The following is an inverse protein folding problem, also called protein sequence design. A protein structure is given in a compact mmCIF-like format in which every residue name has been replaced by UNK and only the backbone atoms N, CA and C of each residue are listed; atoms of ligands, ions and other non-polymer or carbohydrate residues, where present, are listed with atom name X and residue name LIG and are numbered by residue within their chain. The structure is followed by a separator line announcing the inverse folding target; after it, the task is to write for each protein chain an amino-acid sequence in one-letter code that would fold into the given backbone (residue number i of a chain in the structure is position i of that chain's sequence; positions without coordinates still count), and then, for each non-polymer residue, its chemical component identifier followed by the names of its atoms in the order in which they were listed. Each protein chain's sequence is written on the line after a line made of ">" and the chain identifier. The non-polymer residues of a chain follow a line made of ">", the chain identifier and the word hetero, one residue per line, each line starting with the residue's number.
data_IF_769282537209
#
_entry.id   IF_769282537209
#
_cell.length_a   1.000
_cell.length_b   1.000
_cell.length_c   1.000
_cell.angle_alpha   90.00
_cell.angle_beta   90.00
_cell.angle_gamma   90.00
#
_symmetry.space_group_name_H-M   'P 1'
#
loop_
_entity.id
_entity.type
_entity.pdbx_description
1 polymer ?
#
# COMPACT_ATOMS: atom_id res chain seq x y z
N UNK A 1 24.95 -21.66 -1.98
CA UNK A 1 24.28 -20.74 -0.43
C UNK A 1 25.12 -19.77 -0.54
N UNK A 2 24.06 -18.86 -0.49
CA UNK A 2 24.81 -17.27 -0.31
C UNK A 2 24.49 -16.91 0.98
N UNK A 3 25.49 -16.16 1.49
CA UNK A 3 25.28 -15.62 2.65
C UNK A 3 24.75 -14.35 2.64
N UNK A 4 23.74 -14.20 3.53
CA UNK A 4 23.16 -12.48 3.03
C UNK A 4 23.20 -11.89 4.36
N UNK A 5 23.48 -10.86 4.64
CA UNK A 5 24.19 -9.95 6.25
C UNK A 5 22.50 -8.85 5.83
N UNK A 6 21.88 -9.16 6.71
CA UNK A 6 20.88 -7.72 7.03
C UNK A 6 21.48 -7.17 7.85
N UNK A 7 20.90 -5.71 7.91
CA UNK A 7 21.45 -4.85 9.16
C UNK A 7 20.07 -4.37 9.87
N UNK A 8 19.81 -4.78 11.58
CA UNK A 8 18.75 -5.08 11.86
C UNK A 8 19.34 -3.71 13.09
N UNK A 9 17.83 -2.94 13.68
CA UNK A 9 17.53 -2.15 14.77
C UNK A 9 17.96 -3.04 16.13
N UNK A 10 18.43 -2.29 16.94
CA UNK A 10 19.37 -2.46 18.00
C UNK A 10 17.52 -3.21 19.02
N UNK A 11 16.44 -2.79 18.49
CA UNK A 11 15.60 -3.24 19.64
C UNK A 11 14.94 -4.62 18.97
N UNK A 12 15.18 -4.89 17.60
CA UNK A 12 14.79 -6.16 17.25
C UNK A 12 15.87 -6.99 17.20
N UNK A 13 17.14 -6.49 17.40
CA UNK A 13 18.11 -7.71 18.02
C UNK A 13 18.13 -8.23 19.29
N UNK A 14 17.49 -7.22 20.40
CA UNK A 14 17.15 -7.70 21.36
C UNK A 14 15.76 -8.98 21.52
N UNK A 15 14.73 -8.53 20.89
CA UNK A 15 13.60 -9.27 20.38
C UNK A 15 14.11 -11.02 20.23
N UNK A 16 15.00 -10.99 18.64
CA UNK A 16 15.75 -12.01 18.31
C UNK A 16 16.26 -12.76 19.44
N UNK A 17 16.88 -11.87 20.39
CA UNK A 17 17.73 -12.77 21.35
C UNK A 17 16.60 -13.16 22.65
N UNK A 18 16.21 -12.05 22.84
CA UNK A 18 15.19 -13.62 23.64
C UNK A 18 14.44 -14.28 23.40
N UNK A 19 13.42 -14.20 22.09
CA UNK A 19 12.91 -15.08 21.25
C UNK A 19 13.92 -16.70 20.76
N UNK A 20 15.04 -16.57 20.68
CA UNK A 20 16.11 -17.36 21.23
C UNK A 20 16.20 -18.69 22.10
N UNK A 21 15.85 -19.84 22.44
CA UNK A 21 16.05 -20.79 22.77
C UNK A 21 17.69 -21.06 22.69
N UNK A 22 18.01 -22.18 24.39
CA UNK A 22 19.42 -22.28 23.97
C UNK A 22 19.54 -23.65 23.27
N UNK A 23 20.73 -22.85 22.24
CA UNK A 23 21.07 -24.16 21.19
C UNK A 23 20.03 -23.56 19.49
N UNK A 24 19.35 -22.67 19.17
CA UNK A 24 19.15 -22.47 18.40
C UNK A 24 19.89 -21.20 17.63
N UNK A 25 19.96 -21.29 16.30
CA UNK A 25 20.34 -20.12 15.27
C UNK A 25 19.16 -19.34 15.47
N UNK A 26 19.84 -17.78 14.92
CA UNK A 26 19.17 -16.75 14.96
C UNK A 26 18.15 -16.45 13.66
N UNK A 27 19.01 -17.69 12.43
CA UNK A 27 18.76 -17.96 10.80
C UNK A 27 17.36 -18.96 11.74
N UNK A 28 17.46 -20.06 12.54
CA UNK A 28 15.99 -21.03 12.63
C UNK A 28 14.96 -19.98 13.39
N UNK A 29 15.21 -19.10 14.04
CA UNK A 29 14.39 -18.21 14.73
C UNK A 29 13.64 -17.40 13.93
N UNK A 30 14.19 -16.65 12.61
CA UNK A 30 13.95 -15.67 11.37
C UNK A 30 12.85 -16.82 10.95
N UNK A 31 13.59 -18.08 10.40
CA UNK A 31 12.69 -18.41 9.31
C UNK A 31 11.05 -19.37 9.99
N UNK A 32 11.39 -19.29 11.10
CA UNK A 32 9.79 -19.79 12.15
C UNK A 32 9.38 -19.05 11.84
N UNK A 33 9.75 -17.62 12.23
CA UNK A 33 9.00 -16.28 12.22
C UNK A 33 8.25 -15.86 10.64
N UNK A 34 8.58 -16.00 9.45
CA UNK A 34 8.23 -16.59 8.31
C UNK A 34 6.98 -17.21 8.19
N UNK A 35 7.23 -18.32 8.88
CA UNK A 35 6.31 -19.64 8.44
C UNK A 35 5.39 -19.39 9.68
N UNK A 36 5.50 -19.09 10.48
CA UNK A 36 4.37 -18.90 11.27
C UNK A 36 3.64 -17.96 11.00
N UNK A 37 3.92 -16.89 10.45
CA UNK A 37 2.99 -15.84 9.74
C UNK A 37 1.96 -16.29 8.23
N UNK A 38 2.75 -17.33 7.29
CA UNK A 38 2.06 -18.21 6.19
C UNK A 38 0.93 -18.65 7.16
N UNK A 39 0.74 -19.52 8.19
CA UNK A 39 0.63 -20.28 8.59
C UNK A 39 -1.14 -19.93 9.07
N UNK A 40 -1.01 -18.41 9.69
CA UNK A 40 -2.24 -17.53 10.45
C UNK A 40 -3.20 -17.34 9.34
N UNK A 41 -2.92 -17.19 8.08
CA UNK A 41 -3.96 -16.84 6.98
C UNK A 41 -4.73 -17.25 6.89
N UNK A 42 -5.09 -18.68 7.19
CA UNK A 42 -6.74 -19.92 6.80
C UNK A 42 -7.06 -20.27 8.27
N UNK A 43 -8.00 -19.09 8.48
CA UNK A 43 -9.36 -19.84 8.91
C UNK A 43 -10.40 -18.91 8.57
N UNK A 44 -10.76 -19.86 7.95
CA UNK A 44 -12.35 -20.06 6.65
C UNK A 44 -13.53 -19.91 7.86
N UNK A 45 -14.28 -19.53 8.21
CA UNK A 45 -15.77 -19.77 8.46
C UNK A 45 -16.72 -21.20 8.12
N UNK A 46 -16.91 -21.57 8.77
CA UNK A 46 -18.38 -21.85 8.54
C UNK A 46 -19.37 -21.85 9.80
N UNK A 47 -20.66 -22.14 9.57
CA UNK A 47 -22.03 -22.07 10.22
C UNK A 47 -22.37 -21.65 11.43
N UNK A 48 -23.64 -21.18 11.48
CA UNK A 48 -25.15 -21.50 11.24
C UNK A 48 -25.86 -20.84 11.93
N UNK A 49 -27.51 -20.90 11.56
CA UNK A 49 -28.79 -20.48 11.39
C UNK A 49 -29.77 -19.98 12.12
N UNK A 50 -30.74 -18.82 11.82
CA UNK A 50 -31.93 -18.19 12.42
C UNK A 50 -32.01 -17.78 13.61
N UNK A 51 -32.92 -16.96 13.64
CA UNK A 51 -34.10 -16.23 14.11
C UNK A 51 -34.67 -15.02 13.89
N UNK A 52 -35.45 -15.09 13.08
CA UNK A 52 -36.64 -13.58 13.12
C UNK A 52 -37.79 -13.92 14.02
N UNK A 53 -38.69 -13.43 14.75
CA UNK A 53 -39.37 -12.74 14.43
C UNK A 53 -39.99 -11.40 14.46
N UNK A 54 -40.84 -10.57 13.68
CA UNK A 54 -41.84 -10.01 13.50
C UNK A 54 -42.20 -8.87 15.36
N UNK A 55 -42.45 -7.60 14.65
CA UNK A 55 -43.16 -6.57 15.29
C UNK A 55 -43.16 -5.03 14.66
N UNK A 56 -44.36 -5.62 13.76
CA UNK A 56 -45.22 -4.60 13.29
C UNK A 56 -45.27 -3.61 13.95
N UNK A 57 -45.44 -1.90 13.65
CA UNK A 57 -46.02 -0.88 13.06
C UNK A 57 -45.64 0.68 12.86
N UNK A 58 -46.64 1.31 11.94
CA UNK A 58 -46.50 2.63 11.82
C UNK A 58 -45.43 3.36 11.50
N UNK A 59 -44.94 3.21 10.22
CA UNK A 59 -44.96 4.95 9.01
C UNK A 59 -44.98 6.46 9.99
N UNK A 60 -43.84 6.79 9.72
CA UNK A 60 -43.06 8.10 9.27
C UNK A 60 -42.53 8.20 8.04
N UNK A 61 -42.28 8.68 6.96
CA UNK A 61 -41.52 9.81 6.17
C UNK A 61 -41.75 11.06 6.16
N UNK A 62 -40.73 12.42 5.64
CA UNK A 62 -39.40 11.37 5.10
C UNK A 62 -38.37 12.81 5.33
N UNK A 63 -37.31 12.22 5.11
CA UNK A 63 -35.71 12.81 5.22
C UNK A 63 -35.53 13.84 6.38
N UNK A 64 -34.25 13.48 6.36
CA UNK A 64 -32.99 13.63 6.10
C UNK A 64 -31.76 13.07 6.63
N UNK A 65 -30.82 12.83 6.11
CA UNK A 65 -29.32 12.39 6.07
C UNK A 65 -29.31 11.66 5.24
N UNK A 66 -29.22 12.52 4.06
CA UNK A 66 -28.13 12.78 3.01
C UNK A 66 -27.03 12.34 3.72
N UNK A 67 -26.25 10.77 3.60
CA UNK A 67 -24.93 10.82 4.10
C UNK A 67 -24.60 10.55 2.45
N UNK A 68 -24.74 11.42 2.04
CA UNK A 68 -23.71 12.41 0.36
C UNK A 68 -23.02 11.43 0.53
N UNK A 69 -22.62 10.33 -0.40
CA UNK A 69 -22.02 10.38 -1.59
C UNK A 69 -20.53 10.61 -1.27
N UNK A 70 -19.14 9.98 -0.27
CA UNK A 70 -18.32 9.96 -0.73
C UNK A 70 -18.31 8.29 -1.38
N UNK A 71 -18.58 8.59 -2.76
CA UNK A 71 -18.17 8.29 -4.19
C UNK A 71 -16.74 8.56 -3.83
N UNK A 72 -15.99 7.64 -2.90
CA UNK A 72 -14.56 7.33 -3.38
C UNK A 72 -14.72 6.54 -4.52
N UNK A 73 -14.78 7.42 -5.83
CA UNK A 73 -14.00 6.56 -6.92
C UNK A 73 -12.61 6.16 -6.68
N UNK A 74 -12.37 5.00 -5.54
CA UNK A 74 -11.21 4.70 -5.97
C UNK A 74 -11.15 4.59 -7.16
N UNK A 75 -9.61 4.70 -7.83
CA UNK A 75 -9.35 4.50 -9.23
C UNK A 75 -9.64 2.92 -9.84
N UNK A 76 -11.11 2.45 -9.80
CA UNK A 76 -11.47 1.07 -10.12
C UNK A 76 -10.52 0.07 -10.64
N UNK A 77 -9.32 0.60 -11.23
CA UNK A 77 -8.27 -0.19 -12.35
C UNK A 77 -6.62 0.35 -11.48
N UNK A 78 -6.49 1.54 -10.77
CA UNK A 78 -5.13 2.15 -10.23
C UNK A 78 -4.74 1.07 -9.32
N UNK A 79 -5.46 0.68 -8.36
CA UNK A 79 -4.82 -0.03 -7.60
C UNK A 79 -4.41 -1.50 -7.74
N UNK A 80 -5.47 -2.03 -8.78
CA UNK A 80 -5.10 -3.84 -8.90
C UNK A 80 -3.98 -3.51 -10.35
N UNK A 81 -3.75 -2.23 -11.16
CA UNK A 81 -2.63 -2.59 -12.01
C UNK A 81 -1.70 -2.21 -11.22
N UNK A 82 -1.27 -1.34 -10.03
CA UNK A 82 -0.09 -1.70 -8.67
C UNK A 82 0.57 -2.81 -8.31
N UNK A 83 -0.80 -3.95 -8.07
CA UNK A 83 -0.89 -4.84 -7.39
C UNK A 83 -0.55 -6.28 -8.59
N UNK A 84 -0.66 -5.98 -9.87
CA UNK A 84 -0.47 -6.94 -11.25
C UNK A 84 1.06 -6.13 -11.66
N UNK A 85 1.56 -5.14 -11.36
CA UNK A 85 2.96 -4.44 -11.58
C UNK A 85 3.70 -5.65 -10.13
N UNK A 86 4.59 -6.56 -10.40
CA UNK A 86 5.45 -7.23 -9.66
C UNK A 86 6.39 -6.18 -8.60
N UNK A 87 5.98 -5.80 -8.36
CA UNK A 87 6.60 -4.92 -7.02
C UNK A 87 6.96 -5.76 -5.95
N UNK A 88 8.38 -4.77 -5.34
CA UNK A 88 8.95 -5.70 -4.56
C UNK A 88 8.42 -5.17 -3.05
N UNK A 89 8.26 -6.63 -2.87
CA UNK A 89 7.56 -6.39 -1.23
C UNK A 89 6.21 -7.59 -1.44
N UNK A 90 5.96 -7.47 0.35
CA UNK A 90 4.96 -8.25 0.63
C UNK A 90 4.33 -7.62 1.81
N UNK A 91 2.95 -7.62 2.39
CA UNK A 91 2.35 -7.75 3.40
C UNK A 91 1.84 -6.31 4.00
N UNK A 92 2.25 -5.16 5.07
CA UNK A 92 1.50 -4.45 5.32
C UNK A 92 2.36 -3.24 4.94
N UNK A 93 3.44 -3.40 4.72
CA UNK A 93 4.66 -2.61 3.90
C UNK A 93 4.02 -2.39 2.65
N UNK A 94 3.69 -3.46 1.79
CA UNK A 94 3.74 -3.11 0.45
C UNK A 94 2.52 -2.89 0.38
N UNK A 95 1.43 -2.86 1.25
CA UNK A 95 0.02 -2.04 1.20
C UNK A 95 0.14 -1.07 1.38
N UNK A 96 1.08 -0.16 2.35
CA UNK A 96 1.07 0.90 2.65
C UNK A 96 2.26 1.86 1.40
N UNK A 97 2.88 1.08 0.90
CA UNK A 97 3.47 1.79 -0.79
C UNK A 97 2.04 1.75 -2.15
N UNK A 98 1.48 0.60 -1.59
CA UNK A 98 0.89 0.59 -2.84
C UNK A 98 -0.12 2.42 -2.27
N UNK A 99 -0.59 2.16 -0.88
CA UNK A 99 -1.62 3.05 -0.54
C UNK A 99 -0.71 5.08 -1.05
N UNK A 100 0.48 5.15 -0.46
CA UNK A 100 1.02 6.02 -0.76
C UNK A 100 1.26 6.16 -2.44
N UNK A 101 1.43 5.18 -2.90
CA UNK A 101 1.22 5.77 -5.14
C UNK A 101 -0.71 6.27 -5.41
N UNK A 102 -1.32 5.66 -4.64
CA UNK A 102 -2.48 6.23 -5.14
C UNK A 102 -2.85 7.16 -4.54
N UNK A 103 -2.23 7.72 -3.00
CA UNK A 103 -2.49 8.89 -3.24
C UNK A 103 -1.29 9.90 -3.61
N UNK A 104 -0.34 9.48 -4.61
CA UNK A 104 0.14 10.34 -5.13
C UNK A 104 -1.06 10.55 -6.76
N UNK A 105 -1.04 9.64 -7.13
CA UNK A 105 -2.15 9.57 -8.15
C UNK A 105 -3.42 10.15 -7.69
N UNK A 106 -4.01 10.49 -6.69
CA UNK A 106 -5.07 10.82 -6.26
C UNK A 106 -4.92 12.71 -6.29
N UNK A 107 -3.76 12.71 -6.03
CA UNK A 107 -3.28 14.00 -6.28
C UNK A 107 -3.08 15.12 -7.51
N UNK A 108 -2.46 13.96 -8.20
CA UNK A 108 -2.34 14.25 -9.46
C UNK A 108 -3.42 14.44 -10.30
N UNK A 109 -5.11 13.80 -10.06
CA UNK A 109 -6.01 13.61 -10.60
C UNK A 109 -6.44 14.91 -9.85
N UNK A 110 -6.53 15.95 -8.95
CA UNK A 110 -6.91 16.53 -8.84
C UNK A 110 -6.57 17.94 -9.07
N UNK A 111 -5.43 17.73 -9.51
CA UNK A 111 -4.41 18.42 -10.41
C UNK A 111 -4.31 18.31 -11.74
N UNK A 112 -5.36 17.98 -13.09
CA UNK A 112 -4.97 17.60 -13.68
C UNK A 112 -4.38 19.09 -15.27
N UNK A 113 -3.44 18.52 -15.64
CA UNK A 113 -2.83 19.42 -16.41
C UNK A 113 -1.54 20.39 -15.90
N UNK A 114 -1.61 20.24 -14.74
CA UNK A 114 -0.30 20.68 -13.41
C UNK A 114 1.30 19.50 -13.81
N UNK A 115 1.66 20.60 -13.72
CA UNK A 115 3.52 19.51 -13.49
C UNK A 115 3.57 19.57 -12.32
N UNK A 116 3.13 18.40 -11.58
CA UNK A 116 3.62 17.87 -10.24
C UNK A 116 5.16 17.24 -10.53
N UNK A 117 5.75 17.74 -9.62
CA UNK A 117 7.21 17.91 -9.32
C UNK A 117 7.35 16.33 -8.01
N UNK A 118 8.64 15.94 -8.36
CA UNK A 118 8.91 15.13 -6.97
C UNK A 118 8.39 15.82 -5.54
N UNK A 119 8.99 17.05 -5.85
CA UNK A 119 9.03 17.97 -4.64
C UNK A 119 7.46 17.93 -3.85
N UNK A 120 6.31 18.33 -4.77
CA UNK A 120 5.20 18.27 -4.55
C UNK A 120 4.90 16.68 -4.09
N UNK A 121 5.02 15.80 -4.13
CA UNK A 121 4.88 14.47 -4.00
C UNK A 121 5.46 14.26 -2.21
N UNK A 122 6.73 14.63 -2.03
CA UNK A 122 7.25 14.66 -0.71
C UNK A 122 7.14 15.68 0.38
N UNK A 123 5.76 16.62 0.09
CA UNK A 123 5.75 17.84 0.71
C UNK A 123 3.29 17.21 1.07
N UNK A 124 2.96 15.98 -0.02
CA UNK A 124 1.60 15.63 0.28
C UNK A 124 1.79 14.58 1.66
N UNK A 125 2.96 13.96 1.53
CA UNK A 125 3.39 13.42 1.88
C UNK A 125 3.74 13.40 3.71
N UNK A 126 4.78 14.55 3.83
CA UNK A 126 4.23 15.36 5.50
C UNK A 126 3.13 16.16 5.35
N UNK A 127 3.11 16.11 4.90
CA UNK A 127 1.51 17.44 5.13
C UNK A 127 0.18 16.33 5.42
N UNK A 128 -0.11 15.16 4.60
CA UNK A 128 -0.98 14.20 4.99
C UNK A 128 -0.35 12.67 6.37
N UNK A 129 0.71 12.75 6.38
CA UNK A 129 1.60 12.26 7.32
C UNK A 129 0.89 10.69 6.70
N UNK A 130 1.35 10.53 5.59
CA UNK A 130 1.34 9.11 4.70
C UNK A 130 2.31 8.14 5.17
N UNK A 131 1.79 6.94 5.41
CA UNK A 131 2.95 5.80 5.75
C UNK A 131 3.24 5.40 4.04
N UNK A 132 4.74 5.47 3.67
CA UNK A 132 5.23 5.37 2.76
C UNK A 132 5.83 4.10 2.80
N UNK A 133 5.64 3.17 3.90
CA UNK A 133 6.27 2.10 3.79
C UNK A 133 8.17 1.96 4.02
N UNK A 134 8.50 2.55 4.30
CA UNK A 134 10.17 2.83 4.51
C UNK A 134 10.65 4.09 4.92
N UNK A 135 11.65 3.97 5.80
CA UNK A 135 12.25 4.90 6.23
C UNK A 135 12.61 6.31 6.28
N UNK A 136 11.68 6.50 4.75
CA UNK A 136 12.16 7.92 4.20
C UNK A 136 11.64 8.22 2.54
N UNK A 137 10.53 9.19 2.37
CA UNK A 137 10.71 9.31 0.97
C UNK A 137 11.56 9.26 -0.39
N UNK A 138 12.73 9.65 -0.50
CA UNK A 138 14.14 9.39 -0.95
C UNK A 138 13.65 7.68 -1.34
N UNK A 139 13.84 7.06 -0.44
CA UNK A 139 13.80 5.78 -0.25
C UNK A 139 12.63 4.96 -1.30
N UNK A 140 11.71 5.09 -0.65
CA UNK A 140 10.17 5.20 -1.63
C UNK A 140 10.69 5.27 -3.01
N UNK A 141 11.08 6.51 -3.60
CA UNK A 141 11.09 7.42 -4.89
C UNK A 141 12.41 6.56 -5.44
N UNK A 142 13.51 6.31 -5.08
CA UNK A 142 14.13 5.22 -5.69
C UNK A 142 14.17 4.00 -5.85
N UNK A 143 13.34 3.18 -4.89
CA UNK A 143 12.90 1.83 -4.89
C UNK A 143 11.77 1.06 -5.60
N UNK A 144 11.03 2.27 -5.92
CA UNK A 144 9.68 1.60 -5.82
C UNK A 144 8.87 2.98 -6.40
N UNK A 145 9.14 4.06 -6.62
CA UNK A 145 8.59 4.85 -8.17
C UNK A 145 9.42 4.76 -9.44
N UNK A 146 10.57 5.24 -9.31
CA UNK A 146 11.53 5.43 -10.50
C UNK A 146 11.69 4.11 -10.79
N UNK A 147 12.48 4.03 -12.02
CA UNK A 147 13.13 3.01 -12.86
C UNK A 147 13.81 2.16 -11.64
N UNK A 148 14.03 0.54 -11.91
CA UNK A 148 14.82 0.31 -11.08
C UNK A 148 15.75 -0.76 -11.59
N UNK A 149 16.71 -1.04 -12.83
CA UNK A 149 16.79 -1.79 -13.12
C UNK A 149 17.96 -2.88 -12.86
N UNK A 150 18.46 -2.51 -11.54
CA UNK A 150 18.61 -3.47 -10.55
C UNK A 150 17.80 -4.32 -10.00
N UNK A 151 16.50 -3.90 -10.10
CA UNK A 151 15.58 -4.90 -9.41
C UNK A 151 14.18 -5.43 -10.85
N UNK A 152 15.03 -5.50 -11.67
CA UNK A 152 14.58 -5.84 -12.98
C UNK A 152 13.59 -5.06 -13.89
N UNK A 153 13.42 -3.50 -12.87
CA UNK A 153 12.72 -2.89 -13.44
C UNK A 153 12.61 -1.63 -13.89
N UNK A 154 12.60 -1.76 -15.48
CA UNK A 154 12.64 -0.91 -16.33
C UNK A 154 11.79 -0.09 -16.83
N UNK A 155 10.47 0.38 -16.00
CA UNK A 155 9.24 0.96 -15.90
C UNK A 155 8.97 1.96 -14.93
N UNK A 156 9.03 3.20 -14.51
CA UNK A 156 8.17 4.49 -13.94
C UNK A 156 6.89 3.74 -13.34
N UNK A 157 6.43 3.59 -12.14
CA UNK A 157 5.37 3.09 -11.33
C UNK A 157 4.26 3.72 -11.51
N UNK A 158 4.42 5.16 -11.27
CA UNK A 158 3.80 6.66 -11.42
C UNK A 158 3.24 6.76 -13.15
N UNK A 159 4.10 6.60 -14.08
CA UNK A 159 3.78 6.62 -15.69
C UNK A 159 3.38 5.39 -16.16
N UNK A 160 2.91 4.14 -15.11
CA UNK A 160 2.29 2.68 -15.42
C UNK A 160 0.52 3.66 -15.15
N UNK A 161 0.06 4.49 -14.13
CA UNK A 161 -1.24 5.08 -14.05
C UNK A 161 -1.65 5.66 -15.09
N UNK A 162 -3.33 5.17 -15.59
CA UNK A 162 -3.82 5.44 -16.17
C UNK A 162 -4.10 7.43 -16.75
N UNK A 163 -3.36 7.87 -17.24
CA UNK A 163 -3.92 9.35 -17.71
C UNK A 163 -2.18 10.36 -16.60
N UNK A 164 -1.28 9.53 -16.60
CA UNK A 164 0.12 9.85 -16.07
C UNK A 164 0.73 9.97 -17.21
N UNK A 165 1.30 10.86 -17.45
CA UNK A 165 2.54 11.08 -18.30
C UNK A 165 3.44 12.00 -17.70
N UNK A 166 4.90 11.14 -18.12
CA UNK A 166 6.55 11.96 -17.43
C UNK A 166 6.49 12.86 -18.44
N UNK A 167 6.68 14.03 -18.18
CA UNK A 167 7.28 15.54 -18.67
C UNK A 167 8.45 15.80 -17.75
N UNK A 168 9.95 15.16 -18.33
CA UNK A 168 11.22 15.17 -18.22
C UNK A 168 11.03 14.68 -16.37
N UNK A 169 10.99 15.80 -15.42
CA UNK A 169 11.31 15.19 -14.05
C UNK A 169 10.40 15.31 -13.47
N UNK A 170 8.82 15.62 -14.00
CA UNK A 170 7.57 16.23 -13.18
C UNK A 170 6.84 15.30 -14.25
N UNK A 171 5.39 14.94 -13.34
CA UNK A 171 4.09 14.32 -13.62
C UNK A 171 3.11 15.26 -13.63
N UNK A 172 2.57 14.80 -15.06
CA UNK A 172 1.44 15.15 -15.57
C UNK A 172 0.15 14.40 -15.54
N UNK A 173 -1.10 14.60 -15.14
CA UNK A 173 -1.96 13.86 -15.44
C UNK A 173 -3.02 14.20 -16.13
N UNK A 174 -3.11 14.00 -17.33
CA UNK A 174 -3.89 13.95 -18.22
C UNK A 174 -5.38 13.56 -18.22
N UNK A 175 -6.37 13.60 -17.93
CA UNK A 175 -7.98 12.78 -17.93
C UNK A 175 -8.03 12.53 -19.53
N UNK A 176 -7.52 11.35 -19.88
CA UNK A 176 -8.49 10.77 -20.93
C UNK A 176 -9.94 10.83 -21.02
N UNK A 177 -10.59 11.96 -21.93
CA UNK A 177 -11.65 12.29 -22.54
C UNK A 177 -11.85 11.06 -23.32
N UNK A 178 -12.74 9.80 -22.33
CA UNK A 178 -13.50 8.75 -23.33
C UNK A 178 -14.75 8.96 -23.54
#
# INVERSE_FOLDING_TARGET
>A
MGDTTIRVSDELADELYDRKQRGESYEEVIWRLIENRDEAGSQESPDGPQSLPDRRDALSPPAEHEVAEADEEEPEGAEELLRSLDLSGSGSRYDARVNAVLEFYAYLQDHPGERVSRGDLEELVDERDIDIGYGSFKSLWGNWIKKNTSQGRDFDTLARLPGVQIDGRDYIYTKEEV
#
